data_IF_116394763847
#
_entry.id   IF_116394763847
#
_cell.length_a   1.000
_cell.length_b   1.000
_cell.length_c   1.000
_cell.angle_alpha   90.00
_cell.angle_beta   90.00
_cell.angle_gamma   90.00
#
_symmetry.space_group_name_H-M   'P 1'
#
loop_
_entity.id
_entity.type
_entity.pdbx_description
1 polymer ?
#
# COMPACT_ATOMS: atom_id res chain seq x y z
N UNK A 1 29.19 -32.47 -22.48
CA UNK A 1 29.12 -33.99 -21.60
C UNK A 1 27.83 -34.13 -20.80
N UNK A 2 26.99 -34.91 -20.90
CA UNK A 2 25.45 -35.26 -20.09
C UNK A 2 24.61 -33.94 -19.33
N UNK A 3 23.42 -33.96 -19.86
CA UNK A 3 22.14 -33.34 -19.18
C UNK A 3 21.57 -34.83 -18.41
N UNK A 4 20.68 -34.95 -17.23
CA UNK A 4 20.52 -35.97 -16.83
C UNK A 4 18.52 -34.90 -17.21
N UNK A 5 17.96 -35.95 -17.90
CA UNK A 5 16.54 -35.56 -17.50
C UNK A 5 15.73 -36.37 -16.71
N UNK A 6 14.94 -35.92 -16.20
CA UNK A 6 14.23 -36.75 -14.79
C UNK A 6 12.72 -36.52 -15.25
N UNK A 7 12.10 -37.45 -15.72
CA UNK A 7 10.80 -37.92 -16.10
C UNK A 7 9.93 -37.92 -15.11
N UNK A 8 8.88 -37.19 -14.78
CA UNK A 8 7.71 -37.38 -13.96
C UNK A 8 6.76 -38.27 -14.29
N UNK A 9 6.41 -39.61 -14.03
CA UNK A 9 5.48 -40.47 -14.10
C UNK A 9 4.39 -40.15 -12.84
N UNK A 10 3.12 -40.24 -13.93
CA UNK A 10 1.37 -39.97 -13.13
C UNK A 10 1.11 -41.32 -12.89
N UNK A 11 0.66 -42.07 -11.95
CA UNK A 11 -0.82 -43.28 -11.86
C UNK A 11 -1.35 -43.08 -12.68
N UNK A 12 -2.28 -43.43 -13.70
CA UNK A 12 -3.94 -43.59 -13.46
C UNK A 12 -4.07 -44.44 -12.13
N UNK A 13 -5.11 -43.91 -11.81
CA UNK A 13 -6.18 -45.37 -10.82
C UNK A 13 -7.64 -44.73 -11.93
N UNK A 14 -8.16 -46.07 -12.36
CA UNK A 14 -9.23 -46.46 -13.14
C UNK A 14 -10.30 -46.15 -11.97
N UNK A 15 -11.86 -45.72 -12.51
CA UNK A 15 -13.19 -46.20 -11.71
C UNK A 15 -14.10 -46.85 -12.38
N UNK A 16 -14.77 -47.44 -11.93
CA UNK A 16 -15.73 -48.57 -12.11
C UNK A 16 -17.06 -47.88 -12.56
N UNK A 17 -17.96 -48.58 -13.47
CA UNK A 17 -19.36 -48.01 -13.83
C UNK A 17 -20.06 -49.23 -12.54
N UNK A 18 -21.03 -48.86 -11.96
CA UNK A 18 -22.00 -49.69 -12.75
C UNK A 18 -23.29 -49.00 -13.31
N UNK A 19 -24.35 -49.40 -14.06
CA UNK A 19 -25.94 -49.51 -14.66
C UNK A 19 -26.80 -49.35 -14.19
N UNK A 20 -27.56 -48.17 -14.42
CA UNK A 20 -29.40 -48.81 -14.35
C UNK A 20 -30.25 -49.59 -13.93
N UNK A 21 -31.50 -48.91 -13.55
CA UNK A 21 -32.89 -49.33 -13.62
C UNK A 21 -33.68 -48.63 -13.62
N UNK A 22 -34.61 -48.85 -14.22
CA UNK A 22 -36.07 -47.86 -14.68
C UNK A 22 -37.45 -48.01 -13.61
N UNK A 23 -37.65 -46.83 -13.14
CA UNK A 23 -39.17 -47.28 -13.86
C UNK A 23 -40.19 -45.98 -12.74
N UNK A 24 -42.04 -46.09 -13.37
CA UNK A 24 -42.68 -45.07 -13.54
C UNK A 24 -43.45 -44.49 -12.62
N UNK A 25 -44.56 -43.72 -12.95
CA UNK A 25 -45.02 -42.84 -11.24
C UNK A 25 -46.67 -43.03 -10.92
N UNK A 26 -46.91 -42.24 -9.93
CA UNK A 26 -48.35 -41.95 -9.89
C UNK A 26 -48.79 -41.44 -8.22
N UNK A 27 -50.05 -40.93 -7.93
CA UNK A 27 -50.55 -39.74 -8.74
C UNK A 27 -50.75 -38.97 -7.64
N UNK A 28 -51.08 -37.49 -8.66
CA UNK A 28 -52.01 -36.27 -8.24
C UNK A 28 -52.31 -36.03 -6.59
N UNK A 29 -52.94 -34.78 -6.36
CA UNK A 29 -53.80 -34.24 -5.44
C UNK A 29 -54.03 -32.36 -6.08
N UNK A 30 -55.72 -32.19 -5.75
CA UNK A 30 -56.27 -30.75 -6.91
C UNK A 30 -56.98 -29.84 -5.78
N UNK A 31 -56.87 -28.67 -6.27
CA UNK A 31 -57.18 -27.92 -7.50
C UNK A 31 -56.88 -26.58 -7.66
N UNK A 32 -57.51 -25.51 -7.75
CA UNK A 32 -57.25 -24.18 -8.39
C UNK A 32 -57.94 -23.13 -7.84
N UNK A 33 -57.24 -21.69 -8.70
CA UNK A 33 -58.19 -20.63 -8.44
C UNK A 33 -57.79 -19.79 -9.85
N UNK A 34 -58.75 -18.55 -10.09
CA UNK A 34 -59.51 -17.96 -11.17
C UNK A 34 -58.47 -16.96 -12.11
N UNK A 35 -57.88 -17.54 -13.26
CA UNK A 35 -58.43 -16.41 -14.04
C UNK A 35 -58.37 -14.85 -14.12
N UNK A 36 -57.84 -14.04 -15.28
CA UNK A 36 -58.07 -13.31 -15.93
C UNK A 36 -57.21 -12.12 -17.08
N UNK A 37 -57.99 -12.15 -18.11
CA UNK A 37 -57.40 -11.65 -19.42
C UNK A 37 -56.67 -10.68 -19.54
N UNK A 38 -55.81 -10.27 -20.36
CA UNK A 38 -55.03 -9.37 -20.97
C UNK A 38 -55.53 -7.95 -21.95
N UNK A 39 -55.27 -6.84 -22.03
CA UNK A 39 -55.44 -6.20 -23.30
C UNK A 39 -53.76 -5.83 -24.37
N UNK A 40 -54.03 -5.00 -25.38
CA UNK A 40 -52.85 -5.08 -26.32
C UNK A 40 -52.10 -3.62 -25.89
N UNK A 41 -50.87 -4.00 -27.28
CA UNK A 41 -50.05 -2.80 -27.91
C UNK A 41 -51.17 -1.72 -27.85
N UNK A 42 -49.81 -0.44 -28.33
CA UNK A 42 -49.29 -0.11 -29.22
C UNK A 42 -48.06 0.64 -29.67
N UNK A 43 -47.36 0.36 -31.49
CA UNK A 43 -46.25 0.65 -32.24
C UNK A 43 -45.08 1.21 -31.55
N UNK A 44 -44.22 1.34 -31.91
CA UNK A 44 -43.48 2.07 -33.45
C UNK A 44 -42.59 1.24 -33.71
N UNK A 45 -42.09 1.16 -34.96
CA UNK A 45 -40.98 1.15 -35.96
C UNK A 45 -39.67 1.39 -35.80
N UNK A 46 -39.05 0.56 -35.62
CA UNK A 46 -37.50 0.71 -36.34
C UNK A 46 -37.13 0.46 -37.59
N UNK A 47 -36.48 1.26 -38.48
CA UNK A 47 -35.72 1.18 -39.84
C UNK A 47 -34.53 0.13 -39.72
N UNK A 48 -34.38 -0.58 -40.87
CA UNK A 48 -33.20 -1.23 -41.11
C UNK A 48 -32.18 0.06 -41.93
N UNK A 49 -30.95 0.31 -41.36
CA UNK A 49 -30.14 0.69 -42.14
C UNK A 49 -28.92 -0.57 -42.61
N UNK A 50 -29.11 -0.76 -44.06
CA UNK A 50 -27.84 -1.49 -44.66
C UNK A 50 -26.23 -0.64 -44.71
N UNK A 51 -25.43 -2.28 -44.29
CA UNK A 51 -24.07 -1.63 -44.73
C UNK A 51 -23.54 -1.56 -46.15
N UNK A 52 -23.38 -0.44 -46.91
CA UNK A 52 -23.11 0.09 -48.00
C UNK A 52 -21.14 -0.25 -47.80
N UNK A 53 -20.50 -1.11 -48.84
CA UNK A 53 -19.35 -1.13 -49.05
C UNK A 53 -18.67 -0.45 -50.56
N UNK A 54 -17.85 0.27 -50.46
CA UNK A 54 -16.74 0.07 -51.84
C UNK A 54 -16.45 1.21 -51.52
N UNK A 55 -14.87 0.82 -52.36
CA UNK A 55 -13.05 1.54 -51.67
C UNK A 55 -12.71 2.71 -52.56
N UNK A 56 -12.01 2.97 -52.26
CA UNK A 56 -11.23 3.58 -52.76
C UNK A 56 -8.99 3.19 -52.63
N UNK A 57 -8.41 2.81 -53.64
CA UNK A 57 -7.06 2.27 -54.13
C UNK A 57 -5.99 3.52 -53.65
N UNK A 58 -4.55 2.99 -53.08
CA UNK A 58 -3.74 3.68 -52.68
C UNK A 58 -2.37 2.76 -52.07
N UNK A 59 -2.52 2.05 -53.23
CA UNK A 59 -0.88 1.11 -52.91
C UNK A 59 0.23 2.39 -53.18
N UNK A 60 1.16 2.09 -52.36
CA UNK A 60 2.91 2.03 -52.75
C UNK A 60 3.80 1.36 -51.61
N UNK A 61 4.42 0.51 -51.75
CA UNK A 61 5.66 -0.23 -51.45
C UNK A 61 6.51 -0.06 -49.99
N UNK A 62 6.19 -1.19 -49.92
CA UNK A 62 7.45 -1.89 -48.66
C UNK A 62 9.12 -1.61 -48.67
N UNK A 63 9.72 -0.64 -47.79
CA UNK A 63 10.90 -0.87 -47.58
C UNK A 63 11.52 -1.55 -46.19
N UNK A 64 11.34 -2.71 -45.74
CA UNK A 64 12.08 -3.89 -44.93
C UNK A 64 13.61 -3.12 -44.45
N UNK A 65 14.23 -2.90 -43.46
CA UNK A 65 15.55 -2.58 -42.87
C UNK A 65 15.55 -2.76 -41.85
N UNK A 66 15.99 -4.64 -41.28
CA UNK A 66 16.18 -5.22 -40.28
C UNK A 66 17.16 -4.00 -39.10
N UNK A 67 16.78 -4.08 -38.06
CA UNK A 67 17.51 -4.08 -36.63
C UNK A 67 16.64 -4.86 -35.51
N UNK A 68 17.88 -5.35 -34.43
CA UNK A 68 18.47 -6.46 -33.88
C UNK A 68 17.14 -6.20 -32.70
N UNK A 69 16.92 -7.27 -31.68
CA UNK A 69 15.98 -7.23 -30.45
C UNK A 69 16.57 -6.80 -29.45
N UNK A 70 15.60 -6.13 -28.52
CA UNK A 70 16.38 -5.43 -27.60
C UNK A 70 16.61 -6.52 -26.05
N UNK A 71 17.01 -6.82 -25.25
CA UNK A 71 17.37 -7.39 -24.03
C UNK A 71 17.36 -6.22 -22.92
N UNK A 72 17.52 -6.90 -21.67
CA UNK A 72 17.52 -5.66 -20.52
C UNK A 72 18.51 -5.20 -19.93
N UNK A 73 18.42 -3.82 -19.47
CA UNK A 73 19.76 -3.87 -18.81
C UNK A 73 19.39 -3.65 -17.25
N UNK A 74 20.01 -4.51 -16.38
CA UNK A 74 20.38 -3.78 -15.41
C UNK A 74 21.64 -4.74 -14.72
N UNK A 75 22.85 -4.62 -14.56
CA UNK A 75 23.09 -3.16 -13.19
C UNK A 75 24.38 -2.88 -13.24
N UNK A 76 24.82 -1.65 -12.63
CA UNK A 76 25.78 -1.35 -12.03
C UNK A 76 27.65 -0.19 -12.87
N UNK A 77 28.21 0.35 -12.00
CA UNK A 77 29.60 0.65 -11.89
C UNK A 77 29.60 1.22 -13.45
N UNK A 78 30.16 2.86 -13.38
CA UNK A 78 31.79 3.21 -13.06
C UNK A 78 31.03 4.72 -12.95
N UNK A 79 31.55 5.29 -11.68
CA UNK A 79 31.77 7.16 -12.10
C UNK A 79 33.18 7.48 -13.11
N UNK A 80 32.96 8.30 -14.02
CA UNK A 80 33.96 8.77 -15.06
C UNK A 80 33.65 10.39 -14.72
N UNK A 81 34.97 10.89 -14.16
CA UNK A 81 35.12 12.04 -13.62
C UNK A 81 35.43 13.25 -14.97
N UNK A 82 34.19 14.01 -15.07
CA UNK A 82 34.91 14.87 -15.86
C UNK A 82 35.57 16.48 -15.33
N UNK A 83 36.84 16.59 -15.61
CA UNK A 83 37.87 17.49 -15.07
C UNK A 83 37.69 19.09 -15.72
N UNK A 84 36.55 19.87 -14.77
CA UNK A 84 36.55 21.13 -15.63
C UNK A 84 37.48 22.03 -14.73
N UNK A 85 39.02 22.81 -15.41
CA UNK A 85 39.26 23.80 -14.92
C UNK A 85 38.67 25.07 -14.77
N UNK A 86 38.45 25.61 -13.59
CA UNK A 86 38.47 26.72 -12.88
C UNK A 86 39.71 27.14 -12.48
N UNK A 87 40.38 28.53 -12.93
CA UNK A 87 41.22 29.25 -12.92
C UNK A 87 41.10 30.55 -11.94
N UNK A 88 40.95 30.45 -10.68
CA UNK A 88 41.19 31.56 -9.72
C UNK A 88 42.76 31.96 -9.98
N UNK A 89 42.90 33.09 -9.89
CA UNK A 89 44.38 33.88 -9.67
C UNK A 89 44.47 34.64 -8.08
N UNK A 90 44.86 34.06 -7.18
CA UNK A 90 45.19 34.37 -6.27
C UNK A 90 46.03 36.09 -5.77
N UNK A 91 46.25 36.71 -5.95
CA UNK A 91 47.31 37.90 -5.55
C UNK A 91 47.95 37.62 -4.26
N UNK A 92 49.52 37.12 -4.11
CA UNK A 92 50.00 37.20 -2.36
C UNK A 92 50.64 38.58 -2.56
N UNK A 93 50.27 39.27 -0.90
CA UNK A 93 50.88 40.04 -0.30
C UNK A 93 51.63 39.83 0.94
N UNK A 94 52.56 40.63 1.22
CA UNK A 94 53.40 40.04 2.25
C UNK A 94 54.06 41.50 3.14
N UNK A 95 54.11 40.70 4.24
CA UNK A 95 54.59 41.94 5.39
C UNK A 95 54.66 41.11 6.47
N UNK A 96 55.51 41.18 7.37
CA UNK A 96 56.94 40.00 8.26
C UNK A 96 55.79 40.00 9.88
N UNK A 97 56.12 38.71 10.16
CA UNK A 97 56.22 38.14 11.38
C UNK A 97 56.91 39.10 12.66
N UNK A 98 56.04 39.69 13.37
CA UNK A 98 56.79 40.20 15.08
C UNK A 98 57.05 38.89 15.65
N UNK A 99 58.49 38.39 16.57
CA UNK A 99 58.62 37.87 17.72
C UNK A 99 58.10 38.58 18.91
N UNK A 100 57.01 37.69 19.70
CA UNK A 100 56.67 38.07 21.12
C UNK A 100 57.76 37.07 21.99
N UNK A 101 58.66 37.62 22.68
CA UNK A 101 59.07 36.80 23.81
C UNK A 101 58.78 37.29 25.03
N UNK A 102 58.16 36.06 25.52
CA UNK A 102 57.67 36.10 27.31
C UNK A 102 58.34 35.87 27.92
N UNK A 103 59.06 36.52 28.94
CA UNK A 103 59.74 36.10 29.95
C UNK A 103 58.92 35.79 31.19
N UNK A 104 59.07 34.03 31.45
CA UNK A 104 58.61 33.54 32.68
C UNK A 104 59.29 33.83 34.02
N UNK A 105 59.00 34.97 34.92
CA UNK A 105 58.95 34.98 36.39
C UNK A 105 59.19 33.72 36.84
N UNK A 106 59.93 33.26 37.64
CA UNK A 106 60.29 32.26 38.73
C UNK A 106 59.28 32.64 40.33
N UNK A 107 58.35 31.93 40.29
CA UNK A 107 58.10 31.96 41.49
C UNK A 107 57.86 30.66 42.72
N UNK A 108 58.55 30.85 43.65
CA UNK A 108 58.87 29.83 44.63
C UNK A 108 57.34 29.15 45.16
N UNK A 109 57.81 27.52 45.64
CA UNK A 109 56.19 27.07 45.94
C UNK A 109 56.04 27.75 47.39
N UNK A 110 54.51 27.51 47.29
CA UNK A 110 53.86 27.45 47.53
C UNK A 110 52.78 26.41 48.61
N UNK A 111 52.85 25.61 49.08
CA UNK A 111 51.98 24.40 49.48
C UNK A 111 50.99 24.19 49.09
N UNK A 112 50.23 23.16 47.93
CA UNK A 112 49.04 23.23 47.38
C UNK A 112 49.18 21.72 47.65
N UNK A 113 48.03 20.57 48.82
CA UNK A 113 47.57 19.95 48.54
C UNK A 113 47.29 18.75 47.67
N UNK A 114 47.76 17.90 47.45
CA UNK A 114 47.64 16.93 46.45
C UNK A 114 45.94 16.97 46.82
N UNK A 115 45.21 17.39 45.84
CA UNK A 115 43.68 16.32 45.33
C UNK A 115 43.58 15.15 45.08
N UNK A 116 42.62 14.07 45.75
CA UNK A 116 43.05 13.04 45.15
C UNK A 116 42.98 12.80 43.51
N UNK A 117 43.64 11.63 42.59
CA UNK A 117 43.44 12.03 41.94
C UNK A 117 42.15 10.68 41.41
N UNK A 118 41.04 11.79 40.46
CA UNK A 118 39.73 11.20 40.27
C UNK A 118 40.31 10.67 38.74
N UNK A 119 40.75 9.16 38.89
CA UNK A 119 40.91 8.44 37.78
C UNK A 119 39.63 8.11 37.18
N UNK A 120 39.27 9.04 35.65
CA UNK A 120 38.30 8.31 35.05
C UNK A 120 37.71 7.00 34.66
N UNK A 121 36.67 7.18 34.97
CA UNK A 121 36.04 5.33 35.26
C UNK A 121 36.48 4.86 33.92
N UNK A 122 37.23 3.99 34.16
CA UNK A 122 37.54 3.01 32.73
C UNK A 122 36.38 2.11 32.09
N UNK A 123 35.71 2.61 31.02
CA UNK A 123 34.79 2.06 30.12
C UNK A 123 35.02 0.85 29.94
N UNK A 124 34.40 -0.08 31.27
CA UNK A 124 34.63 -1.48 29.96
C UNK A 124 34.07 -1.45 29.31
N UNK A 125 34.66 -2.78 28.83
CA UNK A 125 33.93 -2.62 26.78
C UNK A 125 32.84 -3.41 27.32
N UNK A 126 31.56 -3.11 26.51
CA UNK A 126 30.34 -2.92 26.36
C UNK A 126 30.61 -4.55 25.30
N UNK A 127 30.57 -5.66 25.61
CA UNK A 127 30.04 -6.77 24.64
C UNK A 127 29.17 -5.97 23.23
N UNK A 128 28.99 -5.69 21.70
CA UNK A 128 27.95 -6.25 21.21
C UNK A 128 26.57 -7.03 21.29
N UNK A 129 25.22 -6.66 21.50
CA UNK A 129 24.56 -7.58 21.77
C UNK A 129 23.38 -7.93 20.63
N UNK A 130 22.62 -8.75 19.79
CA UNK A 130 21.41 -8.07 19.22
C UNK A 130 20.44 -7.38 19.77
N UNK A 131 20.26 -6.15 19.53
CA UNK A 131 18.95 -5.59 20.43
C UNK A 131 17.72 -5.47 19.88
N UNK A 132 17.38 -6.31 18.54
CA UNK A 132 16.38 -6.50 18.03
C UNK A 132 16.55 -7.02 16.57
N UNK A 133 15.76 -8.77 16.44
CA UNK A 133 16.29 -9.28 15.44
C UNK A 133 14.49 -9.99 15.06
N UNK A 134 14.67 -9.96 13.21
CA UNK A 134 13.29 -10.28 12.76
C UNK A 134 13.52 -10.77 11.46
N UNK A 135 13.18 -11.76 11.12
CA UNK A 135 13.41 -12.37 9.82
C UNK A 135 12.25 -12.92 8.92
N UNK A 136 12.02 -13.19 7.90
CA UNK A 136 11.33 -13.83 6.84
C UNK A 136 10.92 -13.81 5.88
N UNK A 137 10.14 -13.87 5.11
CA UNK A 137 9.39 -13.70 3.35
C UNK A 137 8.86 -12.81 3.12
N UNK A 138 8.72 -11.55 2.47
CA UNK A 138 8.23 -10.96 1.71
C UNK A 138 8.04 -10.80 0.56
N UNK A 139 7.02 -10.32 -0.51
CA UNK A 139 6.41 -10.29 -1.67
C UNK A 139 5.82 -11.53 -2.13
N UNK A 140 5.29 -12.31 -1.10
CA UNK A 140 4.56 -13.46 -1.27
C UNK A 140 2.84 -13.59 -2.20
N UNK A 141 2.95 -13.08 -3.40
CA UNK A 141 2.12 -13.11 -4.19
C UNK A 141 1.28 -14.18 -4.53
N UNK A 142 -0.26 -13.89 -4.20
CA UNK A 142 -1.04 -14.84 -4.78
C UNK A 142 -2.50 -14.60 -4.63
N UNK A 143 -3.50 -15.55 -6.11
CA UNK A 143 -4.53 -15.52 -6.29
C UNK A 143 -5.97 -16.75 -6.13
N UNK A 144 -6.61 -16.13 -4.68
CA UNK A 144 -7.61 -17.25 -4.62
C UNK A 144 -9.32 -17.19 -5.26
N UNK A 145 -9.41 -18.19 -6.08
CA UNK A 145 -10.60 -18.18 -7.04
C UNK A 145 -11.85 -18.85 -5.49
N UNK A 146 -13.30 -18.08 -5.53
CA UNK A 146 -14.23 -18.93 -4.31
C UNK A 146 -15.10 -18.94 -5.64
N UNK A 147 -15.43 -20.32 -6.30
CA UNK A 147 -16.29 -20.64 -6.61
C UNK A 147 -17.73 -21.09 -6.41
N UNK A 148 -19.23 -20.58 -6.46
CA UNK A 148 -20.21 -20.59 -5.94
C UNK A 148 -20.86 -21.58 -7.36
N UNK A 149 -20.82 -23.19 -6.99
CA UNK A 149 -21.50 -24.13 -8.31
C UNK A 149 -22.87 -23.86 -8.58
N UNK A 150 -23.81 -23.36 -7.98
CA UNK A 150 -25.03 -23.37 -7.61
C UNK A 150 -25.62 -22.35 -8.59
N UNK A 151 -24.66 -21.31 -8.40
CA UNK A 151 -24.70 -19.76 -9.04
C UNK A 151 -23.80 -19.36 -10.36
N UNK A 152 -23.33 -20.60 -10.25
CA UNK A 152 -21.53 -20.65 -11.31
C UNK A 152 -21.14 -18.63 -10.97
N UNK A 153 -21.26 -18.15 -10.19
CA UNK A 153 -20.87 -16.59 -9.63
C UNK A 153 -19.18 -17.42 -9.46
N UNK A 154 -18.13 -16.56 -9.19
CA UNK A 154 -16.83 -16.67 -8.67
C UNK A 154 -16.51 -15.23 -8.55
N UNK A 155 -15.29 -14.99 -7.54
CA UNK A 155 -14.73 -14.21 -6.42
C UNK A 155 -13.77 -14.35 -6.66
N UNK A 156 -12.98 -13.28 -6.70
CA UNK A 156 -11.73 -13.51 -6.73
C UNK A 156 -10.89 -12.28 -5.60
N UNK A 157 -9.45 -12.97 -5.15
CA UNK A 157 -8.76 -12.07 -3.77
C UNK A 157 -7.61 -12.54 -4.25
N UNK A 158 -7.07 -11.41 -4.70
CA UNK A 158 -5.43 -11.14 -5.09
C UNK A 158 -4.87 -10.61 -3.73
N UNK A 159 -3.52 -10.90 -3.52
CA UNK A 159 -2.99 -10.51 -2.11
C UNK A 159 -1.84 -10.89 -2.77
N UNK A 160 -0.98 -9.84 -1.64
CA UNK A 160 0.62 -9.39 -1.25
C UNK A 160 1.12 -10.10 0.12
N UNK A 161 1.77 -10.66 0.36
CA UNK A 161 1.87 -11.00 1.99
C UNK A 161 3.34 -11.07 1.95
N UNK A 162 3.59 -10.04 3.20
CA UNK A 162 4.79 -10.45 3.93
C UNK A 162 4.70 -11.03 5.61
N UNK A 163 5.63 -11.87 5.76
CA UNK A 163 5.61 -12.37 7.18
C UNK A 163 6.83 -12.63 7.55
N UNK A 164 7.42 -11.86 9.04
CA UNK A 164 8.61 -11.80 9.35
C UNK A 164 8.07 -12.23 11.23
N UNK A 165 8.60 -12.86 11.41
CA UNK A 165 9.04 -13.73 12.81
C UNK A 165 9.88 -13.34 14.00
N UNK A 166 10.01 -13.51 15.23
CA UNK A 166 10.80 -12.48 15.94
C UNK A 166 10.45 -13.71 17.36
N UNK A 167 11.77 -14.35 18.06
CA UNK A 167 11.81 -15.33 18.76
C UNK A 167 13.61 -16.05 19.27
N UNK A 168 13.53 -16.35 20.30
CA UNK A 168 14.56 -17.07 20.16
C UNK A 168 15.73 -17.78 19.56
N UNK A 169 15.90 -16.35 18.76
CA UNK A 169 16.44 -16.61 17.01
C UNK A 169 18.28 -16.00 16.97
N UNK A 170 18.73 -15.58 18.26
CA UNK A 170 19.86 -14.82 18.17
C UNK A 170 21.28 -15.80 17.85
N UNK A 171 21.04 -16.96 18.24
CA UNK A 171 22.70 -18.03 17.68
C UNK A 171 22.52 -18.12 15.87
N UNK A 172 21.40 -17.88 15.42
CA UNK A 172 21.56 -17.83 14.13
C UNK A 172 22.25 -16.53 13.52
N UNK A 173 22.74 -15.53 14.31
CA UNK A 173 23.41 -14.34 13.80
C UNK A 173 25.04 -14.18 15.01
N UNK A 174 24.55 -14.60 15.86
CA UNK A 174 25.80 -14.58 16.29
C UNK A 174 26.54 -15.95 16.78
N UNK A 175 26.48 -17.21 16.12
CA UNK A 175 26.65 -18.50 16.04
C UNK A 175 26.94 -19.59 15.01
N UNK A 176 25.89 -19.02 14.27
CA UNK A 176 25.81 -19.24 12.96
C UNK A 176 25.07 -20.53 12.86
N UNK A 177 24.20 -20.62 14.33
CA UNK A 177 23.27 -21.85 14.43
C UNK A 177 21.92 -21.54 13.77
N UNK A 178 21.70 -22.72 12.81
CA UNK A 178 20.55 -22.21 11.85
C UNK A 178 19.30 -23.41 12.89
N UNK A 179 19.64 -24.12 13.75
CA UNK A 179 18.70 -24.85 14.51
C UNK A 179 17.29 -24.03 14.36
N UNK A 180 17.44 -22.73 15.20
CA UNK A 180 16.32 -21.73 15.29
C UNK A 180 15.69 -21.27 14.59
N UNK A 181 15.86 -21.49 12.81
CA UNK A 181 15.87 -21.08 11.50
C UNK A 181 14.82 -21.72 10.99
N UNK A 182 13.25 -21.47 10.99
CA UNK A 182 12.26 -21.74 9.87
C UNK A 182 12.77 -21.04 9.10
N UNK A 183 13.43 -21.94 8.07
CA UNK A 183 13.41 -21.31 6.74
C UNK A 183 12.37 -20.33 5.66
N UNK A 184 13.01 -19.52 4.89
CA UNK A 184 11.96 -18.32 4.57
C UNK A 184 11.07 -19.24 3.33
N UNK A 185 11.42 -20.22 2.59
CA UNK A 185 11.01 -20.65 1.61
C UNK A 185 9.74 -21.72 2.56
N UNK A 186 9.60 -22.42 3.45
CA UNK A 186 8.83 -22.96 4.62
C UNK A 186 7.88 -21.90 4.98
N UNK A 187 7.75 -20.59 5.12
CA UNK A 187 7.34 -19.38 5.63
C UNK A 187 6.71 -19.27 4.28
N UNK A 188 6.84 -19.20 2.76
CA UNK A 188 6.35 -19.13 1.51
C UNK A 188 5.52 -20.07 1.85
N UNK A 189 5.57 -21.73 1.74
CA UNK A 189 5.05 -22.47 1.63
C UNK A 189 3.67 -22.45 2.70
N UNK A 190 4.15 -22.52 3.86
CA UNK A 190 2.97 -22.13 4.49
C UNK A 190 1.84 -21.17 4.06
N UNK A 191 2.01 -20.17 3.79
CA UNK A 191 1.38 -18.92 3.50
C UNK A 191 0.66 -19.46 2.50
N UNK A 192 0.85 -20.29 1.47
CA UNK A 192 -0.01 -21.02 0.54
C UNK A 192 -0.82 -21.72 0.94
N UNK A 193 -0.34 -22.53 2.08
CA UNK A 193 -0.98 -23.73 2.87
C UNK A 193 -2.31 -23.33 3.13
N UNK A 194 -1.64 -22.12 3.82
CA UNK A 194 -2.70 -21.81 4.52
C UNK A 194 -3.81 -20.81 4.11
N UNK A 195 -3.45 -20.16 2.62
CA UNK A 195 -4.26 -19.51 1.97
C UNK A 195 -5.47 -20.91 1.21
N UNK A 196 -4.69 -21.54 0.88
CA UNK A 196 -5.76 -22.56 0.48
C UNK A 196 -6.43 -23.67 1.42
N UNK A 197 -6.27 -23.63 2.51
CA UNK A 197 -7.42 -24.17 3.91
C UNK A 197 -8.23 -23.09 4.36
N UNK A 198 -7.88 -21.69 5.04
CA UNK A 198 -8.72 -20.88 5.44
C UNK A 198 -9.27 -19.83 4.58
N UNK A 199 -10.09 -19.00 4.98
CA UNK A 199 -10.66 -17.77 3.71
C UNK A 199 -9.17 -16.31 3.97
N UNK A 200 -9.40 -16.10 2.78
CA UNK A 200 -8.41 -15.17 2.47
C UNK A 200 -8.71 -13.66 2.77
N UNK A 201 -10.57 -13.40 2.69
CA UNK A 201 -11.08 -12.27 2.91
C UNK A 201 -11.86 -12.67 4.36
N UNK A 202 -12.04 -11.27 5.58
CA UNK A 202 -11.24 -10.35 5.51
C UNK A 202 -9.71 -10.59 5.75
N UNK A 203 -9.27 -9.80 5.00
CA UNK A 203 -7.68 -10.03 4.98
C UNK A 203 -7.12 -9.90 6.63
N UNK A 204 -7.94 -9.36 7.75
CA UNK A 204 -7.48 -9.03 9.47
C UNK A 204 -7.67 -10.54 9.69
N UNK A 205 -8.74 -11.49 9.06
CA UNK A 205 -8.83 -12.78 9.85
C UNK A 205 -7.48 -13.38 9.02
N UNK A 206 -7.13 -13.44 7.93
CA UNK A 206 -6.35 -14.44 7.10
C UNK A 206 -4.76 -13.50 7.92
N UNK A 207 -4.61 -12.38 7.90
CA UNK A 207 -3.27 -12.38 8.59
C UNK A 207 -2.93 -12.70 9.88
N UNK A 208 -4.34 -12.51 10.44
CA UNK A 208 -4.09 -13.08 12.26
C UNK A 208 -3.98 -14.84 12.18
N UNK A 209 -4.08 -15.16 10.97
CA UNK A 209 -4.66 -16.87 10.95
C UNK A 209 -2.71 -17.22 10.83
N UNK A 210 -2.06 -16.54 9.58
CA UNK A 210 -1.01 -16.99 9.63
C UNK A 210 0.40 -16.57 10.43
N UNK A 211 0.10 -15.33 11.23
CA UNK A 211 0.39 -15.16 12.32
C UNK A 211 0.63 -15.87 13.87
N UNK A 212 -0.96 -16.30 13.57
CA UNK A 212 -1.44 -17.59 14.67
C UNK A 212 -0.54 -18.74 14.54
N UNK A 213 -0.69 -19.08 12.90
CA UNK A 213 0.03 -20.39 13.01
C UNK A 213 1.74 -20.53 13.09
N UNK A 214 2.29 -19.80 13.06
CA UNK A 214 3.68 -19.68 13.61
C UNK A 214 4.05 -19.51 14.81
N UNK A 215 3.08 -18.81 15.99
CA UNK A 215 3.69 -18.99 17.02
C UNK A 215 2.88 -20.11 17.97
N UNK A 216 2.07 -21.04 17.15
CA UNK A 216 0.88 -21.98 17.79
C UNK A 216 2.17 -23.29 17.41
N UNK A 217 2.84 -23.16 16.61
CA UNK A 217 3.74 -24.33 15.61
C UNK A 217 5.10 -24.34 16.18
N UNK A 218 6.10 -23.15 16.72
CA UNK A 218 7.14 -23.21 16.74
C UNK A 218 7.36 -22.74 18.05
N UNK A 219 7.82 -23.29 19.30
CA UNK A 219 7.65 -22.99 20.48
C UNK A 219 8.85 -21.49 20.84
N UNK A 220 9.94 -21.40 20.06
CA UNK A 220 11.10 -20.26 19.99
C UNK A 220 10.50 -19.32 19.64
N UNK A 221 9.80 -19.23 18.36
CA UNK A 221 9.41 -18.18 17.77
C UNK A 221 7.63 -17.36 18.66
N UNK A 222 8.06 -15.79 19.06
CA UNK A 222 7.30 -15.12 20.47
C UNK A 222 6.13 -14.25 19.64
N UNK A 223 6.78 -13.88 18.36
CA UNK A 223 5.66 -13.01 17.44
C UNK A 223 5.94 -13.49 16.40
N UNK A 224 4.83 -13.31 15.15
CA UNK A 224 4.72 -13.12 13.66
C UNK A 224 4.30 -11.31 13.83
N UNK A 225 4.66 -10.70 12.71
CA UNK A 225 4.09 -10.00 12.21
C UNK A 225 4.28 -9.82 10.82
N UNK A 226 2.70 -9.69 10.31
CA UNK A 226 2.18 -10.26 9.28
C UNK A 226 1.97 -9.01 8.32
N UNK A 227 2.11 -8.73 7.11
CA UNK A 227 1.59 -7.70 6.57
C UNK A 227 0.52 -7.90 5.21
N UNK A 228 -0.13 -7.56 4.96
CA UNK A 228 -1.12 -8.58 3.62
C UNK A 228 -1.50 -7.09 2.92
N UNK A 229 -1.12 -6.88 1.39
CA UNK A 229 -1.77 -6.04 0.66
C UNK A 229 -2.96 -6.53 -0.12
N UNK A 230 -4.13 -6.07 -0.32
CA UNK A 230 -5.13 -7.03 -1.37
C UNK A 230 -5.30 -5.77 -2.44
N UNK A 231 -5.04 -6.41 -3.88
CA UNK A 231 -5.27 -6.13 -4.76
C UNK A 231 -6.56 -6.50 -5.32
N UNK A 232 -7.83 -4.72 -5.75
CA UNK A 232 -8.88 -4.67 -6.18
C UNK A 232 -8.56 -5.32 -7.23
N UNK A 233 -10.18 -6.44 -7.51
CA UNK A 233 -10.43 -6.53 -8.60
C UNK A 233 -12.06 -6.26 -8.39
N UNK A 234 -12.20 -5.76 -9.56
CA UNK A 234 -13.76 -4.86 -9.41
C UNK A 234 -14.92 -5.82 -10.67
N UNK A 235 -15.77 -6.50 -9.94
CA UNK A 235 -16.95 -7.28 -10.80
C UNK A 235 -17.13 -6.49 -12.32
N UNK A 236 -16.90 -6.77 -13.33
CA UNK A 236 -17.16 -6.29 -14.24
C UNK A 236 -19.20 -5.97 -14.68
N UNK A 237 -19.37 -5.19 -14.93
CA UNK A 237 -20.84 -4.90 -15.67
C UNK A 237 -20.65 -5.06 -17.04
N UNK A 238 -21.99 -5.92 -17.65
CA UNK A 238 -22.10 -5.62 -18.92
C UNK A 238 -23.60 -6.14 -19.03
N UNK A 239 -24.25 -5.22 -19.95
CA UNK A 239 -25.34 -4.98 -20.37
C UNK A 239 -26.33 -4.18 -18.88
N UNK A 240 -25.38 -3.76 -17.74
CA UNK A 240 -26.43 -3.38 -16.48
C UNK A 240 -26.80 -4.57 -15.40
N UNK A 241 -25.65 -5.65 -15.19
CA UNK A 241 -25.83 -7.00 -14.69
C UNK A 241 -24.24 -7.19 -14.19
N UNK A 242 -24.16 -7.37 -13.64
CA UNK A 242 -22.63 -8.21 -12.87
C UNK A 242 -22.32 -9.28 -13.33
N UNK A 243 -20.73 -9.35 -14.00
CA UNK A 243 -20.26 -10.73 -14.82
C UNK A 243 -19.97 -11.89 -13.84
N UNK A 244 -20.58 -12.71 -13.91
CA UNK A 244 -20.03 -13.93 -12.78
C UNK A 244 -18.81 -13.88 -12.53
N UNK A 245 -17.88 -13.79 -13.75
CA UNK A 245 -16.40 -14.27 -13.35
C UNK A 245 -15.61 -13.38 -14.13
N UNK A 246 -15.49 -12.16 -14.77
CA UNK A 246 -14.77 -11.06 -15.37
C UNK A 246 -14.48 -10.09 -14.25
N UNK A 247 -13.45 -9.19 -14.22
CA UNK A 247 -13.26 -8.70 -13.56
C UNK A 247 -12.18 -7.73 -14.09
N UNK A 248 -12.03 -6.29 -13.55
CA UNK A 248 -11.27 -5.15 -14.05
C UNK A 248 -11.01 -4.85 -12.57
N UNK A 249 -9.01 -4.63 -13.11
CA UNK A 249 -8.30 -4.36 -11.92
C UNK A 249 -8.35 -2.52 -11.68
N UNK A 250 -8.85 -2.37 -10.81
CA UNK A 250 -8.97 -1.07 -9.74
C UNK A 250 -7.64 -0.09 -9.86
N UNK A 251 -7.33 1.48 -10.07
CA UNK A 251 -6.68 2.35 -10.18
C UNK A 251 -5.36 2.28 -9.20
N UNK A 252 -4.88 1.74 -8.45
CA UNK A 252 -4.08 1.52 -7.61
C UNK A 252 -4.39 1.16 -6.32
N UNK A 253 -5.47 1.90 -6.13
CA UNK A 253 -6.02 1.58 -4.66
C UNK A 253 -6.25 0.34 -4.30
N UNK A 254 -5.45 -0.20 -2.62
CA UNK A 254 -5.26 -1.24 -2.11
C UNK A 254 -6.30 -1.03 -0.43
N UNK A 255 -6.61 -2.31 -0.25
CA UNK A 255 -7.14 -2.39 1.35
C UNK A 255 -5.82 -3.19 1.93
N UNK A 256 -5.42 -2.97 2.44
CA UNK A 256 -3.87 -3.47 3.54
C UNK A 256 -3.94 -3.98 5.20
N UNK A 257 -3.43 -4.30 5.53
CA UNK A 257 -3.56 -5.03 6.91
C UNK A 257 -2.28 -4.97 7.35
N UNK A 258 -1.95 -4.57 8.19
CA UNK A 258 -0.51 -5.26 9.25
C UNK A 258 -1.16 -5.52 10.70
N UNK A 259 -1.04 -7.18 10.78
CA UNK A 259 -1.14 -7.68 12.52
C UNK A 259 0.07 -8.10 13.20
N UNK A 260 0.53 -7.30 13.80
CA UNK A 260 1.14 -8.31 15.00
C UNK A 260 0.41 -9.06 16.02
N UNK A 261 0.85 -10.68 15.72
CA UNK A 261 0.39 -11.43 16.47
C UNK A 261 1.85 -11.97 17.95
N UNK A 262 0.61 -11.97 19.25
CA UNK A 262 2.25 -11.78 20.03
C UNK A 262 1.19 -13.24 20.54
N UNK A 263 2.28 -13.99 21.13
CA UNK A 263 2.12 -15.10 22.40
C UNK A 263 1.76 -14.39 24.01
N UNK A 264 2.23 -13.46 24.05
CA UNK A 264 1.82 -12.57 25.27
C UNK A 264 0.97 -11.36 25.61
N UNK A 265 0.97 -10.50 24.23
CA UNK A 265 -0.06 -9.43 24.42
C UNK A 265 -1.27 -9.55 23.92
N UNK A 266 -1.29 -10.75 22.59
CA UNK A 266 -2.59 -10.93 21.99
C UNK A 266 -1.97 -10.52 20.27
N UNK A 267 -3.19 -10.20 19.68
CA UNK A 267 -3.05 -9.35 18.03
C UNK A 267 -3.35 -8.43 18.33
N UNK A 268 -2.11 -7.15 18.00
CA UNK A 268 -2.39 -6.14 17.61
C UNK A 268 -2.87 -6.04 16.16
N UNK A 269 -4.13 -5.10 15.22
CA UNK A 269 -4.34 -4.82 13.96
C UNK A 269 -4.39 -3.44 13.81
N UNK A 270 -3.91 -3.27 12.77
CA UNK A 270 -3.73 -1.94 11.98
C UNK A 270 -4.36 -1.98 10.57
N UNK A 271 -5.59 -1.72 10.03
CA UNK A 271 -6.08 -1.44 8.47
C UNK A 271 -5.43 -0.49 8.23
N UNK A 272 -5.76 -0.40 6.82
CA UNK A 272 -5.49 0.89 5.77
C UNK A 272 -6.20 0.64 4.65
N UNK A 273 -6.55 1.85 4.09
CA UNK A 273 -6.45 1.97 2.62
C UNK A 273 -5.16 2.93 1.95
N UNK A 274 -4.85 2.54 0.76
CA UNK A 274 -3.60 3.33 0.18
C UNK A 274 -3.59 3.10 -1.02
N UNK A 275 -3.27 4.04 -2.14
CA UNK A 275 -3.26 4.51 -3.25
C UNK A 275 -4.24 4.92 -4.11
N UNK A 276 -5.30 5.17 -3.18
CA UNK A 276 -6.79 6.11 -3.33
C UNK A 276 -6.18 7.71 -3.77
N UNK A 277 -6.26 7.98 -5.06
CA UNK A 277 -5.84 9.02 -5.61
C UNK A 277 -6.60 9.77 -5.38
N UNK A 278 -6.92 10.82 -5.58
CA UNK A 278 -8.44 11.94 -5.73
C UNK A 278 -8.04 13.38 -5.93
N UNK A 279 -8.59 14.03 -6.53
CA UNK A 279 -8.60 15.51 -6.97
C UNK A 279 -10.31 16.14 -6.69
N UNK A 280 -10.33 17.56 -6.28
CA UNK A 280 -11.05 18.53 -6.32
C UNK A 280 -10.67 19.62 -7.18
N UNK A 281 -11.56 20.19 -7.64
CA UNK A 281 -10.77 21.38 -8.82
C UNK A 281 -11.50 23.14 -8.39
N UNK A 282 -11.91 23.00 -7.07
CA UNK A 282 -12.51 24.13 -6.17
C UNK A 282 -12.84 23.73 -4.89
N UNK A 283 -13.15 24.68 -4.04
CA UNK A 283 -13.42 23.76 -2.24
C UNK A 283 -12.51 23.76 -2.05
N UNK A 284 -10.98 23.98 -1.67
CA UNK A 284 -10.28 24.14 -1.13
C UNK A 284 -8.88 25.83 -1.23
N UNK A 285 -9.03 25.66 0.05
CA UNK A 285 -8.08 27.36 0.58
C UNK A 285 -6.97 27.11 1.17
N UNK A 286 -5.86 27.84 1.21
CA UNK A 286 -4.84 28.16 2.07
C UNK A 286 -4.38 29.63 1.94
N UNK A 287 -4.75 30.21 3.15
CA UNK A 287 -4.58 31.19 3.70
C UNK A 287 -4.26 31.17 5.30
N UNK A 288 -4.30 32.60 6.01
CA UNK A 288 -4.02 32.75 7.58
C UNK A 288 -2.79 31.96 7.73
N UNK A 289 -1.37 31.65 7.11
CA UNK A 289 -0.10 30.92 7.44
C UNK A 289 0.67 32.14 7.97
N UNK A 290 1.70 31.29 8.45
CA UNK A 290 2.59 32.55 8.91
C UNK A 290 3.47 32.86 8.07
N UNK A 291 3.93 34.10 8.09
CA UNK A 291 4.77 35.09 7.22
C UNK A 291 5.96 35.06 8.00
N UNK A 292 6.82 35.07 6.98
CA UNK A 292 8.28 35.15 7.62
C UNK A 292 9.32 35.69 5.95
N UNK A 293 10.62 35.83 6.48
CA UNK A 293 11.83 36.49 5.29
C UNK A 293 11.75 35.02 4.17
N UNK A 294 11.31 33.56 4.73
CA UNK A 294 11.48 32.88 3.90
C UNK A 294 10.26 32.52 2.94
N UNK A 295 9.16 33.38 3.33
CA UNK A 295 7.92 33.06 2.54
C UNK A 295 7.28 33.54 1.03
N UNK A 296 7.37 33.04 0.13
CA UNK A 296 7.40 33.71 -1.45
C UNK A 296 5.38 33.27 -1.61
N UNK A 297 5.06 32.32 -0.85
CA UNK A 297 3.93 31.56 -1.21
C UNK A 297 2.47 33.13 -1.25
N UNK A 298 1.61 32.49 -1.87
CA UNK A 298 0.38 33.81 -2.10
C UNK A 298 -0.64 33.13 -1.19
N UNK A 299 -1.41 33.76 -0.12
CA UNK A 299 -2.70 33.23 -0.32
C UNK A 299 -3.48 32.96 -1.52
N UNK A 300 -4.40 31.79 -0.98
CA UNK A 300 -5.27 31.57 -2.09
C UNK A 300 -6.82 31.55 -1.37
N UNK A 301 -7.84 30.98 -1.46
CA UNK A 301 -9.24 31.07 -1.78
C UNK A 301 -10.12 30.24 -2.23
N UNK A 302 -9.57 29.97 -3.13
CA UNK A 302 -9.80 28.78 -4.29
C UNK A 302 -8.44 28.18 -4.74
N UNK A 303 -8.34 26.42 -4.80
CA UNK A 303 -7.77 26.34 -5.52
C UNK A 303 -7.76 24.46 -6.06
N UNK A 304 -7.29 24.16 -6.82
CA UNK A 304 -7.00 22.23 -6.46
C UNK A 304 -6.91 22.29 -5.54
N UNK A 305 -6.92 21.05 -5.18
CA UNK A 305 -6.18 20.01 -4.08
C UNK A 305 -6.17 18.59 -4.86
N UNK A 306 -5.30 17.94 -4.82
CA UNK A 306 -4.87 16.75 -5.32
C UNK A 306 -3.95 15.81 -3.83
N UNK A 307 -4.44 14.59 -3.76
CA UNK A 307 -3.61 13.58 -2.89
C UNK A 307 -3.78 12.18 -3.27
N UNK A 308 -2.79 11.19 -2.64
CA UNK A 308 -2.83 9.79 -2.30
C UNK A 308 -3.21 9.39 -1.15
N UNK A 309 -4.11 8.99 -1.29
CA UNK A 309 -5.14 8.77 0.28
C UNK A 309 -4.16 7.01 0.93
N UNK A 310 -3.13 7.81 1.91
CA UNK A 310 -2.81 6.32 2.87
C UNK A 310 -3.92 7.13 4.32
N UNK A 311 -4.69 6.27 4.91
CA UNK A 311 -5.09 6.46 5.85
C UNK A 311 -5.63 4.99 6.72
N UNK A 312 -5.20 4.71 7.83
CA UNK A 312 -4.83 3.84 8.78
C UNK A 312 -5.29 3.61 9.85
N UNK A 313 -6.63 3.11 10.40
CA UNK A 313 -6.94 3.02 11.54
C UNK A 313 -6.27 1.48 12.56
N UNK A 314 -6.22 1.50 13.55
CA UNK A 314 -5.69 0.75 14.61
C UNK A 314 -7.06 0.54 15.78
N UNK A 315 -7.01 -0.87 15.27
CA UNK A 315 -8.31 -1.86 16.18
C UNK A 315 -7.50 -1.57 17.77
N UNK A 316 -8.65 -1.62 18.88
CA UNK A 316 -8.04 -1.97 20.48
C UNK A 316 -7.68 -3.74 20.00
N UNK A 317 -6.62 -3.89 20.95
CA UNK A 317 -5.97 -5.12 20.91
C UNK A 317 -6.89 -6.36 21.36
N UNK A 318 -7.13 -7.39 20.30
CA UNK A 318 -7.90 -8.15 20.35
C UNK A 318 -6.72 -9.56 21.39
N UNK A 319 -7.41 -10.18 22.59
CA UNK A 319 -6.46 -11.00 23.29
C UNK A 319 -6.49 -12.78 22.47
N UNK A 320 -6.84 -13.18 21.59
CA UNK A 320 -6.81 -14.28 21.07
C UNK A 320 -7.42 -14.24 19.23
N UNK A 321 -7.38 -15.45 18.78
CA UNK A 321 -7.86 -15.55 17.22
C UNK A 321 -9.49 -15.49 17.26
N UNK A 322 -10.39 -16.16 18.69
CA UNK A 322 -11.44 -16.45 18.82
C UNK A 322 -12.28 -14.94 18.74
N UNK A 323 -11.56 -13.89 19.27
CA UNK A 323 -11.98 -12.31 19.02
C UNK A 323 -11.94 -11.57 17.51
N UNK A 324 -10.74 -12.37 16.90
CA UNK A 324 -10.92 -12.19 15.68
C UNK A 324 -11.82 -12.54 15.04
N UNK A 325 -12.35 -13.78 15.08
CA UNK A 325 -13.26 -14.99 14.49
C UNK A 325 -14.83 -13.72 14.54
N UNK A 326 -14.91 -13.65 15.96
CA UNK A 326 -16.50 -12.95 16.42
C UNK A 326 -16.64 -11.81 15.37
N UNK A 327 -15.11 -11.21 15.26
CA UNK A 327 -15.44 -9.84 14.42
C UNK A 327 -15.40 -9.35 13.08
N UNK A 328 -15.00 -11.07 12.40
CA UNK A 328 -15.15 -10.53 10.78
C UNK A 328 -16.17 -9.38 10.14
N UNK A 329 -17.56 -9.34 10.54
CA UNK A 329 -18.14 -8.33 9.64
C UNK A 329 -17.34 -7.18 9.86
N UNK A 330 -17.11 -6.21 11.45
CA UNK A 330 -16.89 -5.48 11.13
C UNK A 330 -15.44 -4.87 10.56
N UNK A 331 -14.52 -5.97 10.24
CA UNK A 331 -13.21 -5.84 9.15
C UNK A 331 -13.60 -5.30 7.95
N UNK A 332 -14.90 -5.46 7.26
CA UNK A 332 -15.24 -5.34 6.02
C UNK A 332 -16.04 -3.98 6.26
N UNK A 333 -17.23 -3.74 6.65
CA UNK A 333 -17.86 -2.58 7.50
C UNK A 333 -16.92 -1.06 7.68
N UNK A 334 -15.66 -1.53 8.38
CA UNK A 334 -14.95 -0.63 8.49
C UNK A 334 -14.37 0.16 7.70
N UNK A 335 -13.83 -0.88 6.57
CA UNK A 335 -13.04 -0.78 5.39
C UNK A 335 -13.90 0.58 4.80
N UNK A 336 -15.36 -0.22 4.43
CA UNK A 336 -16.30 0.58 3.77
C UNK A 336 -16.28 2.26 3.89
N UNK A 337 -16.98 2.10 5.53
CA UNK A 337 -17.10 3.26 6.51
C UNK A 337 -16.19 4.33 6.25
N UNK A 338 -14.23 3.58 6.31
CA UNK A 338 -13.53 4.66 6.33
C UNK A 338 -13.27 5.32 5.10
N UNK A 339 -13.63 4.30 3.75
CA UNK A 339 -13.57 5.20 2.32
C UNK A 339 -14.82 5.92 1.92
N UNK A 340 -16.08 5.39 2.37
CA UNK A 340 -17.32 6.51 2.40
C UNK A 340 -16.72 7.72 2.80
N UNK A 341 -16.24 7.89 4.08
CA UNK A 341 -16.13 9.17 4.69
C UNK A 341 -15.30 9.89 4.16
N UNK A 342 -14.36 9.14 3.95
CA UNK A 342 -13.14 9.57 2.96
C UNK A 342 -13.37 10.25 1.79
N UNK A 343 -14.11 9.84 0.95
CA UNK A 343 -14.47 10.43 -0.32
C UNK A 343 -15.50 11.58 -0.43
N UNK A 344 -16.66 11.32 0.81
CA UNK A 344 -17.83 12.23 0.72
C UNK A 344 -17.51 13.38 1.56
N UNK A 345 -16.15 13.14 2.57
CA UNK A 345 -15.61 14.72 3.34
C UNK A 345 -14.44 15.15 2.01
N UNK A 346 -13.84 14.41 1.23
CA UNK A 346 -13.04 15.23 0.49
C UNK A 346 -13.92 15.99 -0.57
N UNK A 347 -14.92 15.34 -1.23
CA UNK A 347 -15.76 16.04 -2.25
C UNK A 347 -16.31 17.45 -1.51
N UNK A 348 -16.84 17.17 -0.57
CA UNK A 348 -17.97 17.97 0.26
C UNK A 348 -17.58 19.25 1.03
N UNK A 349 -16.48 18.88 1.90
CA UNK A 349 -15.57 20.18 2.62
C UNK A 349 -15.03 20.99 2.10
N UNK A 350 -15.65 22.62 2.28
CA UNK A 350 -14.70 23.33 1.59
C UNK A 350 -13.57 24.05 2.68
N UNK A 351 -12.77 23.30 2.11
CA UNK A 351 -10.98 22.63 2.79
C UNK A 351 -10.20 23.68 3.32
N UNK A 352 -10.68 24.51 4.61
CA UNK A 352 -9.48 25.81 4.74
C UNK A 352 -8.10 25.06 4.60
N UNK A 353 -7.64 23.82 4.45
CA UNK A 353 -6.23 23.38 4.44
C UNK A 353 -6.51 21.43 4.79
N UNK A 354 -5.50 20.82 4.16
CA UNK A 354 -4.98 19.43 4.07
C UNK A 354 -5.40 18.80 5.67
N UNK A 355 -4.78 19.25 7.09
CA UNK A 355 -4.89 19.61 7.71
C UNK A 355 -6.26 19.37 8.75
N UNK A 356 -6.86 20.61 8.18
CA UNK A 356 -8.22 20.47 8.78
C UNK A 356 -9.45 19.26 8.24
N UNK A 357 -9.63 19.30 7.06
CA UNK A 357 -9.93 18.05 6.34
C UNK A 357 -9.38 16.76 6.76
N UNK A 358 -8.18 16.59 6.95
CA UNK A 358 -7.84 15.19 7.31
C UNK A 358 -8.48 14.45 8.99
N UNK A 359 -8.32 16.13 9.69
CA UNK A 359 -8.52 15.39 10.93
C UNK A 359 -10.47 15.52 11.10
N UNK A 360 -11.11 16.02 10.16
CA UNK A 360 -12.32 15.68 10.06
C UNK A 360 -12.80 14.24 10.07
N UNK A 361 -11.82 14.21 9.14
CA UNK A 361 -12.19 12.29 8.60
C UNK A 361 -11.40 11.40 9.67
N UNK A 362 -10.64 11.68 10.39
CA UNK A 362 -10.26 10.82 11.43
C UNK A 362 -11.15 10.88 12.98
N UNK A 363 -12.04 11.63 12.84
CA UNK A 363 -13.17 12.30 13.75
C UNK A 363 -14.32 11.14 13.39
N UNK A 364 -14.72 11.56 12.22
CA UNK A 364 -16.25 10.75 11.69
C UNK A 364 -15.89 8.98 11.86
N UNK A 365 -14.05 8.88 11.04
CA UNK A 365 -13.82 7.58 10.95
C UNK A 365 -14.32 6.56 12.71
N UNK A 366 -13.68 7.39 13.58
CA UNK A 366 -13.47 6.60 14.96
C UNK A 366 -15.11 7.26 15.37
N UNK A 367 -15.60 7.81 15.41
CA UNK A 367 -17.52 7.72 15.48
C UNK A 367 -17.95 6.51 14.91
N UNK A 368 -17.70 6.08 13.67
CA UNK A 368 -18.45 5.39 12.63
C UNK A 368 -18.09 3.80 12.81
N UNK A 369 -16.83 3.77 13.44
CA UNK A 369 -16.43 2.52 13.26
C UNK A 369 -15.42 1.97 14.61
N UNK A 370 -16.51 1.99 16.12
CA UNK A 370 -16.41 1.23 16.99
C UNK A 370 -15.27 -0.01 17.27
N UNK A 371 -14.30 0.08 18.62
CA UNK A 371 -13.35 -1.17 18.67
C UNK A 371 -11.80 -0.42 18.05
N UNK A 372 -11.80 1.16 17.63
CA UNK A 372 -10.71 1.94 17.09
C UNK A 372 -10.20 2.43 18.03
N UNK A 373 -8.98 2.48 18.26
CA UNK A 373 -8.33 3.07 19.23
C UNK A 373 -7.67 4.34 18.73
N UNK A 374 -7.11 4.40 17.36
CA UNK A 374 -6.88 5.48 16.59
C UNK A 374 -7.17 5.70 15.02
N UNK A 375 -7.02 6.58 14.25
CA UNK A 375 -7.35 7.17 13.06
C UNK A 375 -5.60 7.91 12.65
N UNK A 376 -5.28 7.38 11.67
CA UNK A 376 -4.36 8.09 11.63
C UNK A 376 -4.16 8.65 9.32
N UNK A 377 -3.77 9.60 9.18
CA UNK A 377 -3.74 9.76 7.44
C UNK A 377 -2.22 10.45 7.55
N UNK A 378 -2.04 10.33 5.68
CA UNK A 378 -0.81 10.32 5.62
C UNK A 378 -1.04 11.21 3.83
N UNK A 379 -1.08 12.07 4.12
CA UNK A 379 -1.41 13.07 2.93
C UNK A 379 -1.08 13.44 1.95
N UNK A 380 -0.42 13.59 1.04
CA UNK A 380 0.80 14.48 0.11
C UNK A 380 -0.12 15.68 -0.78
N UNK A 381 -0.22 16.68 -0.55
CA UNK A 381 -0.33 17.55 -1.54
C UNK A 381 0.55 17.37 -2.72
N UNK A 382 -0.44 16.99 -3.59
CA UNK A 382 0.18 16.91 -5.25
C UNK A 382 -0.34 18.05 -6.05
N UNK A 383 0.71 19.25 -5.76
CA UNK A 383 0.49 20.28 -6.49
C UNK A 383 0.16 20.27 -8.08
N UNK A 384 -1.12 20.68 -8.67
CA UNK A 384 -1.15 21.99 -9.93
C UNK A 384 -0.99 23.18 -9.82
N UNK A 385 -0.04 24.07 -10.44
CA UNK A 385 0.16 25.12 -10.38
C UNK A 385 -0.18 25.77 -11.31
N UNK A 386 -1.12 26.60 -11.58
CA UNK A 386 -1.27 27.86 -12.45
C UNK A 386 0.01 27.99 -13.32
N UNK A 387 -0.68 28.43 -14.88
CA UNK A 387 0.73 28.78 -15.70
C UNK A 387 0.28 30.38 -16.00
N UNK A 388 1.11 31.28 -16.15
CA UNK A 388 1.30 32.67 -16.22
C UNK A 388 1.09 32.52 -18.11
N UNK A 389 0.43 33.10 -18.67
CA UNK A 389 0.29 33.19 -20.25
C UNK A 389 0.30 34.41 -21.30
N UNK A 390 0.08 35.66 -20.26
CA UNK A 390 -0.18 36.74 -20.19
C UNK A 390 1.02 37.48 -20.98
N UNK A 391 2.40 36.98 -21.11
CA UNK A 391 3.22 37.02 -22.38
C UNK A 391 3.34 36.86 -23.66
N UNK A 392 2.24 35.65 -23.60
CA UNK A 392 1.78 35.50 -25.09
C UNK A 392 0.14 36.42 -25.81
N UNK A 393 0.51 37.45 -25.70
CA UNK A 393 -0.53 38.18 -25.95
C UNK A 393 -1.68 38.70 -25.43
N UNK A 394 -1.07 39.20 -23.89
CA UNK A 394 -2.12 39.02 -22.64
C UNK A 394 -3.00 37.57 -22.37
N UNK A 395 -2.73 36.73 -23.16
CA UNK A 395 -3.91 35.73 -22.52
C UNK A 395 -3.83 35.17 -20.69
N UNK A 396 -5.12 35.82 -20.61
CA UNK A 396 -5.19 35.12 -19.06
C UNK A 396 -5.69 34.01 -18.83
N UNK A 397 -4.83 33.30 -17.83
CA UNK A 397 -4.80 31.98 -17.61
C UNK A 397 -4.35 31.80 -15.78
N UNK A 398 -4.86 32.90 -15.15
CA UNK A 398 -4.37 32.42 -13.81
C UNK A 398 -5.67 33.21 -12.69
N UNK A 399 -5.70 33.03 -11.34
CA UNK A 399 -6.85 33.21 -10.83
C UNK A 399 -8.37 32.87 -10.97
N UNK A 400 -9.44 33.24 -11.12
CA UNK A 400 -10.48 33.64 -12.06
C UNK A 400 -10.78 33.13 -13.38
N UNK A 401 -9.85 33.10 -14.04
CA UNK A 401 -9.60 32.81 -15.29
C UNK A 401 -8.54 31.57 -15.71
N UNK A 402 -7.92 30.45 -14.28
CA UNK A 402 -7.29 29.57 -14.55
C UNK A 402 -7.88 28.58 -14.91
N UNK A 403 -7.39 27.96 -16.59
CA UNK A 403 -7.67 26.73 -17.06
C UNK A 403 -7.01 25.88 -17.43
N UNK A 404 -5.58 25.97 -17.74
CA UNK A 404 -4.41 24.98 -17.87
C UNK A 404 -3.52 25.29 -16.81
N UNK A 405 -3.48 24.26 -16.41
CA UNK A 405 -2.52 23.74 -14.74
C UNK A 405 -1.60 22.70 -15.42
N UNK A 406 -0.15 23.28 -14.30
CA UNK A 406 1.09 22.24 -14.70
C UNK A 406 1.24 21.30 -13.52
N UNK A 407 0.57 19.68 -13.79
CA UNK A 407 1.08 19.07 -12.39
C UNK A 407 2.05 18.78 -12.16
N UNK A 408 2.78 19.26 -10.61
CA UNK A 408 3.70 19.23 -10.38
C UNK A 408 4.16 17.02 -9.69
N UNK A 409 5.61 16.64 -10.41
CA UNK A 409 5.55 15.47 -10.01
C UNK A 409 6.35 15.59 -8.67
N UNK A 410 7.28 16.43 -8.44
CA UNK A 410 7.82 16.83 -7.31
C UNK A 410 8.06 18.44 -7.04
N UNK A 411 8.54 19.11 -6.10
CA UNK A 411 8.43 18.67 -4.29
C UNK A 411 6.22 18.51 -3.91
N UNK A 412 6.46 17.93 -3.23
CA UNK A 412 5.17 17.89 -2.88
C UNK A 412 5.20 18.66 -1.29
N UNK A 413 4.22 18.77 -0.69
CA UNK A 413 4.07 18.70 0.53
C UNK A 413 3.45 17.47 1.05
N UNK A 414 3.94 17.26 2.39
CA UNK A 414 3.16 15.80 2.81
C UNK A 414 2.88 16.41 4.46
N UNK A 415 1.77 15.95 4.67
CA UNK A 415 0.97 16.26 5.84
C UNK A 415 0.46 15.42 6.36
N UNK A 416 0.53 15.13 7.70
CA UNK A 416 0.41 13.59 8.43
C UNK A 416 -0.26 13.86 10.26
N UNK A 417 -1.53 13.12 10.08
CA UNK A 417 -2.06 13.42 11.42
C UNK A 417 -2.47 12.11 12.33
N UNK A 418 -2.40 11.70 13.12
CA UNK A 418 -2.85 10.71 14.11
C UNK A 418 -3.80 11.44 15.34
N UNK A 419 -5.16 10.68 15.08
CA UNK A 419 -6.40 10.89 16.38
C UNK A 419 -6.50 9.77 17.33
N UNK A 420 -6.47 9.91 18.03
CA UNK A 420 -6.80 8.61 19.24
C UNK A 420 -8.12 9.40 19.90
N UNK A 421 -8.30 8.40 20.68
CA UNK A 421 -9.82 8.14 21.50
C UNK A 421 -8.51 9.01 23.00
N UNK A 422 -9.54 9.87 23.67
CA UNK A 422 -9.02 10.19 24.95
C UNK A 422 -9.59 9.25 25.78
#
# INVERSE_FOLDING_TARGET
VCPYSIQLFFPVAAAYHPTHQESRPSPALRSPLSVRRAPACPRTTYSQCTLNRSPIHGSLLVHTKNLAPVLPINPACSALRLLTRLTLRFRTSSQPTRRLSCHVARRSPSSLSLAPNYAAPSLKPTMPYVSAARYGKDNIRLLKVSRNADTGVQTVFETTVCCLLEGDIDTSYTEADNSVVVATDSIKNTVFILAKQHPVNPPELFASTVGNHFIQTYSHIHVANVSVVTHRWLRMDVDGKPHPHSFIKDAGETRNVEARVSRRDGIAITSSIAGLTVLKTTGSAFHGFVRDEYTTLAETWDRLLSTDVDARWRWSEFPNMQAIEKSVSRFDEAWEKAREITLKLFAIDNSPSVQNTMYKMCLQILDAVPGTDSVAYSLPNKHNFELDLSWHKNLQNTGQHAEVYVPQTCPNGLIKCEVSRS
#
